data_IF_020030135473
#
_entry.id   IF_020030135473
#
_cell.length_a   1.000
_cell.length_b   1.000
_cell.length_c   1.000
_cell.angle_alpha   90.00
_cell.angle_beta   90.00
_cell.angle_gamma   90.00
#
_symmetry.space_group_name_H-M   'P 1'
#
loop_
_entity.id
_entity.type
_entity.pdbx_description
1 polymer ?
#
# COMPACT_ATOMS: atom_id res chain seq x y z
N UNK A 1 -42.56 -18.29 15.71
CA UNK A 1 -42.36 -17.06 16.70
C UNK A 1 -40.95 -16.70 16.64
N UNK A 2 -41.23 -15.53 15.81
CA UNK A 2 -39.82 -15.09 15.79
C UNK A 2 -39.21 -14.57 16.71
N UNK A 3 -38.07 -15.39 17.31
CA UNK A 3 -37.40 -14.41 18.45
C UNK A 3 -36.94 -13.03 18.46
N UNK A 4 -37.70 -12.60 18.97
CA UNK A 4 -37.10 -10.89 19.26
C UNK A 4 -36.04 -11.06 20.33
N UNK A 5 -34.62 -10.64 19.24
CA UNK A 5 -33.39 -10.16 20.52
C UNK A 5 -33.33 -9.05 20.64
N UNK A 6 -34.53 -8.96 22.12
CA UNK A 6 -34.40 -7.99 23.06
C UNK A 6 -33.09 -7.19 23.04
N UNK A 7 -32.73 -6.28 22.34
CA UNK A 7 -31.53 -5.29 22.52
C UNK A 7 -31.75 -4.97 24.36
N UNK A 8 -30.63 -5.45 24.46
CA UNK A 8 -29.66 -5.22 25.96
C UNK A 8 -29.77 -3.49 25.92
N UNK A 9 -30.85 -2.79 25.93
CA UNK A 9 -30.76 -1.46 26.23
C UNK A 9 -29.39 -0.66 26.80
N UNK A 10 -28.90 -1.44 27.57
CA UNK A 10 -28.03 -0.56 28.95
C UNK A 10 -26.82 -0.57 28.38
N UNK A 11 -26.04 -0.94 27.41
CA UNK A 11 -24.74 -0.75 27.09
C UNK A 11 -25.27 -0.02 25.36
N UNK A 12 -23.90 0.98 25.43
CA UNK A 12 -23.64 1.25 24.46
C UNK A 12 -23.05 0.82 23.77
N UNK A 13 -22.74 1.23 22.58
CA UNK A 13 -21.40 0.32 21.75
C UNK A 13 -20.00 0.83 22.00
N UNK A 14 -19.61 1.90 22.29
CA UNK A 14 -18.32 2.16 22.94
C UNK A 14 -18.45 1.49 24.45
N UNK A 15 -19.05 1.26 25.51
CA UNK A 15 -18.78 0.71 26.64
C UNK A 15 -18.73 -0.76 26.28
N UNK A 16 -18.96 -1.56 25.53
CA UNK A 16 -19.32 -2.90 24.99
C UNK A 16 -17.81 -3.03 25.08
N UNK A 17 -17.39 -2.46 23.75
CA UNK A 17 -16.06 -2.54 22.88
C UNK A 17 -14.84 -2.24 23.87
N UNK A 18 -14.57 -0.60 24.18
CA UNK A 18 -13.95 -0.46 25.31
C UNK A 18 -13.35 -0.63 26.19
N UNK A 19 -14.11 -1.69 27.07
CA UNK A 19 -14.07 -2.07 28.26
C UNK A 19 -13.05 -3.42 28.45
N UNK A 20 -12.02 -3.65 29.35
CA UNK A 20 -11.75 -4.96 28.63
C UNK A 20 -12.81 -6.24 29.04
N UNK A 21 -12.42 -7.25 28.94
CA UNK A 21 -12.98 -8.27 29.37
C UNK A 21 -13.54 -8.90 30.79
N UNK A 22 -12.26 -7.99 31.36
CA UNK A 22 -12.41 -8.62 33.40
C UNK A 22 -13.30 -7.15 34.12
N UNK A 23 -13.32 -6.27 33.57
CA UNK A 23 -14.29 -5.19 33.87
C UNK A 23 -15.42 -5.01 32.73
N UNK A 24 -15.92 -5.72 31.64
CA UNK A 24 -17.28 -5.89 31.36
C UNK A 24 -17.50 -7.18 32.12
N UNK A 25 -16.99 -8.13 32.29
CA UNK A 25 -17.49 -9.45 33.18
C UNK A 25 -18.22 -8.53 34.79
N UNK A 26 -17.25 -7.85 35.33
CA UNK A 26 -17.83 -7.33 36.95
C UNK A 26 -18.68 -6.61 36.52
N UNK A 27 -18.89 -5.70 35.38
CA UNK A 27 -20.32 -4.78 35.43
C UNK A 27 -21.03 -5.40 35.04
N UNK A 28 -21.11 -6.71 34.37
CA UNK A 28 -22.41 -7.46 34.18
C UNK A 28 -23.38 -8.50 35.10
N UNK A 29 -21.67 -9.03 36.48
CA UNK A 29 -22.38 -9.35 37.52
C UNK A 29 -23.09 -7.80 38.50
N UNK A 30 -22.54 -7.03 38.91
CA UNK A 30 -23.22 -5.62 39.37
C UNK A 30 -23.84 -5.43 38.80
N UNK A 31 -24.61 -5.54 37.61
CA UNK A 31 -25.94 -4.99 37.13
C UNK A 31 -26.99 -6.04 37.14
N UNK A 32 -26.56 -7.84 37.25
CA UNK A 32 -27.53 -8.94 37.76
C UNK A 32 -28.47 -9.50 36.56
N UNK A 33 -27.43 -9.69 35.82
CA UNK A 33 -27.32 -10.30 34.44
C UNK A 33 -27.17 -11.67 34.33
N UNK A 34 -28.46 -12.46 34.02
CA UNK A 34 -28.46 -13.44 33.98
C UNK A 34 -27.19 -14.07 33.12
N UNK A 35 -26.82 -15.71 33.00
CA UNK A 35 -25.68 -16.19 32.02
C UNK A 35 -26.23 -15.97 31.05
N UNK A 36 -27.07 -15.90 30.11
CA UNK A 36 -28.01 -16.22 28.91
C UNK A 36 -27.93 -14.69 28.21
N UNK A 37 -28.23 -13.88 29.37
CA UNK A 37 -28.13 -12.02 28.97
C UNK A 37 -26.21 -11.76 28.58
N UNK A 38 -25.59 -11.92 30.24
CA UNK A 38 -24.48 -12.19 29.32
C UNK A 38 -23.29 -12.65 28.61
N UNK A 39 -24.23 -14.04 27.78
CA UNK A 39 -23.94 -14.26 26.46
C UNK A 39 -24.44 -13.85 25.63
N UNK A 40 -25.29 -13.09 25.14
CA UNK A 40 -25.85 -12.14 24.46
C UNK A 40 -24.86 -10.76 24.19
N UNK A 41 -24.78 -10.22 25.17
CA UNK A 41 -23.81 -9.25 25.29
C UNK A 41 -22.23 -9.57 25.19
N UNK A 42 -21.83 -10.42 25.58
CA UNK A 42 -20.58 -11.02 24.93
C UNK A 42 -20.69 -11.28 23.14
N UNK A 43 -21.66 -11.66 22.77
CA UNK A 43 -22.03 -11.85 21.07
C UNK A 43 -22.13 -10.87 20.22
N UNK A 44 -23.03 -9.91 21.11
CA UNK A 44 -22.76 -8.38 20.97
C UNK A 44 -21.42 -7.85 20.52
N UNK A 45 -20.63 -8.10 21.63
CA UNK A 45 -19.38 -7.28 21.82
C UNK A 45 -18.33 -7.80 20.69
N UNK A 46 -18.86 -9.19 20.04
CA UNK A 46 -17.50 -9.84 19.37
C UNK A 46 -18.11 -9.37 17.66
N UNK A 47 -19.92 -9.18 17.66
CA UNK A 47 -19.98 -9.03 16.06
C UNK A 47 -19.34 -7.55 16.04
N UNK A 48 -19.70 -6.69 16.60
CA UNK A 48 -18.99 -5.19 16.57
C UNK A 48 -17.60 -4.96 16.48
N UNK A 49 -16.80 -5.94 17.09
CA UNK A 49 -15.26 -6.67 16.96
C UNK A 49 -14.99 -6.46 15.48
N UNK A 50 -15.83 -7.82 14.89
CA UNK A 50 -15.67 -8.01 14.08
C UNK A 50 -16.22 -6.89 12.90
N UNK A 51 -17.01 -6.15 13.10
CA UNK A 51 -17.49 -5.08 11.91
C UNK A 51 -15.62 -4.39 11.84
N UNK A 52 -15.57 -3.77 13.49
CA UNK A 52 -14.07 -2.65 12.93
C UNK A 52 -12.80 -3.61 12.47
N UNK A 53 -13.07 -4.53 12.44
CA UNK A 53 -11.90 -5.46 11.83
C UNK A 53 -11.97 -5.23 10.69
N UNK A 54 -13.19 -5.73 10.06
CA UNK A 54 -13.40 -5.51 8.66
C UNK A 54 -13.16 -4.19 8.09
N UNK A 55 -13.58 -3.49 8.84
CA UNK A 55 -13.81 -1.88 8.06
C UNK A 55 -11.83 -1.51 8.26
N UNK A 56 -11.19 -2.03 9.48
CA UNK A 56 -9.47 -1.63 9.23
C UNK A 56 -8.78 -2.69 8.27
N UNK A 57 -9.32 -4.06 8.25
CA UNK A 57 -8.99 -4.58 6.66
C UNK A 57 -9.08 -3.85 5.55
N UNK A 58 -10.42 -3.80 5.47
CA UNK A 58 -10.41 -2.88 3.61
C UNK A 58 -9.59 -1.87 3.98
N UNK A 59 -9.72 -1.43 4.90
CA UNK A 59 -8.56 0.35 4.92
C UNK A 59 -7.51 -0.32 4.72
N UNK A 60 -6.90 -0.50 5.52
CA UNK A 60 -5.10 -1.18 5.24
C UNK A 60 -4.90 -1.96 3.76
N UNK A 61 -5.77 -2.57 3.07
CA UNK A 61 -5.80 -3.05 1.63
C UNK A 61 -5.98 -2.10 0.82
N UNK A 62 -6.84 -1.06 0.92
CA UNK A 62 -6.67 0.43 0.27
C UNK A 62 -5.36 1.03 0.45
N UNK A 63 -4.91 1.15 1.69
CA UNK A 63 -3.78 1.92 1.70
C UNK A 63 -2.45 1.41 0.89
N UNK A 64 -2.59 -0.01 0.85
CA UNK A 64 -1.44 -1.03 0.17
C UNK A 64 -1.64 -0.68 -1.14
N UNK A 65 -2.70 -0.76 -1.71
CA UNK A 65 -3.08 -0.74 -2.71
C UNK A 65 -2.48 0.84 -3.76
N UNK A 66 -2.84 1.99 -3.16
CA UNK A 66 -2.56 3.13 -3.17
C UNK A 66 -1.01 3.70 -3.03
N UNK A 67 -0.32 2.85 -1.95
CA UNK A 67 1.11 2.75 -1.94
C UNK A 67 1.47 2.05 -3.39
N UNK A 68 1.36 0.91 -3.48
CA UNK A 68 1.18 0.05 -4.82
C UNK A 68 1.57 0.70 -6.17
N UNK A 69 0.18 1.83 -6.22
CA UNK A 69 0.22 2.91 -7.24
C UNK A 69 1.18 3.68 -7.04
N UNK A 70 1.37 4.67 -6.52
CA UNK A 70 2.41 5.62 -6.25
C UNK A 70 3.62 4.85 -6.38
N UNK A 71 4.23 3.70 -5.96
CA UNK A 71 5.33 3.12 -6.16
C UNK A 71 5.63 2.91 -7.73
N UNK A 72 4.48 2.34 -8.59
CA UNK A 72 4.61 2.68 -9.95
C UNK A 72 4.64 3.58 -10.39
N UNK A 73 4.25 4.61 -9.91
CA UNK A 73 4.74 6.09 -10.67
C UNK A 73 5.73 6.47 -10.16
N UNK A 74 6.18 6.30 -9.49
CA UNK A 74 7.91 6.65 -9.20
C UNK A 74 8.69 6.00 -10.13
N UNK A 75 8.73 4.60 -10.21
CA UNK A 75 9.27 3.72 -10.87
C UNK A 75 9.23 3.98 -12.84
N UNK A 76 7.83 4.53 -13.22
CA UNK A 76 7.92 4.81 -13.99
C UNK A 76 8.91 6.00 -14.58
N UNK A 77 8.36 7.06 -13.83
CA UNK A 77 9.20 8.29 -14.16
C UNK A 77 10.77 7.93 -14.08
N UNK A 78 11.07 7.20 -13.32
CA UNK A 78 12.57 6.48 -13.04
C UNK A 78 12.90 6.06 -14.39
N UNK A 79 12.20 4.85 -14.73
CA UNK A 79 12.03 4.24 -16.38
C UNK A 79 12.69 5.28 -17.39
N UNK A 80 11.66 6.40 -17.52
CA UNK A 80 11.88 7.10 -18.51
C UNK A 80 12.82 7.83 -18.53
N UNK A 81 13.22 8.20 -17.48
CA UNK A 81 14.29 9.11 -16.82
C UNK A 81 15.42 8.15 -17.51
N UNK A 82 16.06 7.16 -17.60
CA UNK A 82 17.02 6.32 -18.16
C UNK A 82 16.62 6.34 -19.04
N UNK A 83 15.56 5.89 -19.61
CA UNK A 83 15.58 6.03 -21.38
C UNK A 83 15.82 7.05 -21.96
N UNK A 84 15.99 8.41 -21.47
CA UNK A 84 16.56 9.30 -22.08
C UNK A 84 17.83 9.52 -22.16
N UNK A 85 18.28 9.17 -20.87
CA UNK A 85 19.76 9.27 -20.71
C UNK A 85 20.45 8.24 -21.74
N UNK A 86 19.82 7.19 -21.74
CA UNK A 86 20.17 6.18 -22.85
C UNK A 86 20.42 6.41 -24.29
N UNK A 87 19.28 7.21 -24.54
CA UNK A 87 19.37 7.55 -25.74
C UNK A 87 20.17 8.88 -26.31
N UNK A 88 20.54 10.46 -25.31
CA UNK A 88 21.70 10.90 -24.97
C UNK A 88 23.00 10.34 -25.32
N UNK A 89 22.81 9.15 -24.37
CA UNK A 89 24.36 8.91 -24.27
C UNK A 89 24.85 8.01 -25.53
N UNK A 90 23.71 7.22 -26.23
CA UNK A 90 24.04 6.62 -27.57
C UNK A 90 24.07 8.03 -28.71
N UNK A 91 23.37 9.05 -28.80
CA UNK A 91 23.36 9.99 -29.58
C UNK A 91 25.04 10.66 -29.35
N UNK A 92 25.53 10.65 -28.35
CA UNK A 92 26.53 11.26 -27.87
C UNK A 92 28.41 10.20 -28.61
N UNK A 93 27.61 9.12 -28.48
CA UNK A 93 28.50 8.31 -29.12
C UNK A 93 28.67 7.52 -30.55
N UNK A 94 27.31 8.27 -31.16
CA UNK A 94 27.59 8.46 -32.72
C UNK A 94 27.87 9.16 -33.88
N UNK A 95 27.57 10.36 -32.41
CA UNK A 95 28.72 11.73 -32.78
C UNK A 95 30.05 11.64 -32.41
N UNK A 96 30.57 11.22 -31.73
CA UNK A 96 32.22 10.78 -31.45
C UNK A 96 32.33 9.88 -32.68
N UNK A 97 32.00 8.78 -32.97
CA UNK A 97 32.13 7.77 -34.05
C UNK A 97 32.38 8.57 -35.23
N UNK A 98 31.30 9.70 -35.47
CA UNK A 98 30.96 10.29 -36.67
C UNK A 98 32.70 11.49 -37.49
N UNK A 99 32.83 12.34 -36.07
CA UNK A 99 33.81 12.59 -36.08
C UNK A 99 35.35 12.17 -35.74
N UNK A 100 35.32 10.97 -35.50
CA UNK A 100 37.10 10.05 -35.91
C UNK A 100 36.89 9.49 -36.86
N UNK A 101 35.78 9.19 -37.16
CA UNK A 101 35.92 8.67 -38.48
C UNK A 101 36.11 9.93 -39.81
N UNK A 102 35.98 10.71 -39.63
CA UNK A 102 36.46 11.71 -40.86
C UNK A 102 37.59 12.51 -40.79
N UNK A 103 38.37 12.46 -39.21
CA UNK A 103 39.60 12.74 -39.18
C UNK A 103 40.65 12.02 -39.83
N UNK A 104 40.17 10.65 -39.83
CA UNK A 104 40.87 9.46 -40.90
C UNK A 104 41.22 9.59 -42.28
N UNK A 105 40.59 10.72 -42.98
CA UNK A 105 40.85 11.15 -44.53
C UNK A 105 42.09 12.33 -44.83
N UNK A 106 42.29 13.18 -43.85
CA UNK A 106 43.06 14.23 -43.69
C UNK A 106 44.40 14.29 -43.81
N UNK A 107 44.83 12.66 -43.26
CA UNK A 107 46.57 12.69 -43.07
C UNK A 107 47.03 11.48 -43.70
N UNK A 108 46.72 11.04 -45.00
CA UNK A 108 47.16 10.57 -45.94
C UNK A 108 47.46 11.22 -47.51
N UNK A 109 48.64 12.24 -47.25
CA UNK A 109 49.18 13.42 -48.36
C UNK A 109 50.10 12.30 -49.03
N UNK A 110 49.58 11.51 -50.13
CA UNK A 110 50.41 11.26 -50.70
C UNK A 110 51.68 11.03 -50.99
N UNK A 111 52.99 10.39 -50.55
CA UNK A 111 54.06 10.53 -50.61
C UNK A 111 54.51 10.17 -51.83
N UNK A 112 54.69 10.44 -53.12
CA UNK A 112 55.77 10.28 -54.16
C UNK A 112 56.89 10.48 -54.20
N UNK A 113 57.20 8.93 -54.04
CA UNK A 113 58.41 8.73 -54.54
C UNK A 113 58.52 8.40 -55.89
N UNK A 114 59.52 9.51 -56.41
CA UNK A 114 60.30 9.61 -57.23
C UNK A 114 61.27 8.94 -57.99
N UNK A 115 61.74 8.19 -58.95
CA UNK A 115 62.80 7.29 -59.20
C UNK A 115 62.93 7.64 -60.75
#
# INVERSE_FOLDING_TARGET
MANQIEYIEDFTEAEITGLDIKDLNKKLKLKNYSKQEQQAIKKQRRKIKMIKYRKDSRMRRSQNLNNLLELRALLLDEYIGLKLEVYNLQNAKDWLVEQTSSDEDDEYGGFVIVD
#
